data_IF_249758897917
#
_entry.id   IF_249758897917
#
_cell.length_a   1.000
_cell.length_b   1.000
_cell.length_c   1.000
_cell.angle_alpha   90.00
_cell.angle_beta   90.00
_cell.angle_gamma   90.00
#
_symmetry.space_group_name_H-M   'P 1'
#
loop_
_entity.id
_entity.type
_entity.pdbx_description
1 polymer ?
#
# COMPACT_ATOMS: atom_id res chain seq x y z
N UNK A 1 -11.07 20.37 -0.71
CA UNK A 1 -12.02 19.74 -1.74
C UNK A 1 -13.42 20.74 -2.10
N UNK A 2 -13.92 20.86 -3.03
CA UNK A 2 -14.63 21.38 -3.44
C UNK A 2 -15.91 21.23 -3.00
N UNK A 3 -17.34 21.50 -3.23
CA UNK A 3 -19.04 20.60 -2.10
C UNK A 3 -19.16 19.67 -3.62
N UNK A 4 -18.60 19.95 -5.29
CA UNK A 4 -18.77 19.04 -6.31
C UNK A 4 -18.39 17.47 -5.97
N UNK A 5 -16.98 17.75 -5.82
CA UNK A 5 -16.00 16.24 -5.07
C UNK A 5 -16.69 15.68 -4.35
N UNK A 6 -17.02 16.32 -3.36
CA UNK A 6 -17.52 15.49 -2.42
C UNK A 6 -19.28 14.69 -2.19
N UNK A 7 -20.11 15.23 -3.21
CA UNK A 7 -21.35 14.97 -4.16
C UNK A 7 -20.51 13.68 -4.87
N UNK A 8 -19.60 13.61 -5.78
CA UNK A 8 -19.80 12.62 -6.61
C UNK A 8 -18.58 11.11 -5.60
N UNK A 9 -18.04 11.65 -4.39
CA UNK A 9 -17.46 10.39 -3.82
C UNK A 9 -18.79 9.82 -3.35
N UNK A 10 -19.73 10.36 -2.69
CA UNK A 10 -20.94 10.18 -1.84
C UNK A 10 -22.11 8.92 -3.02
N UNK A 11 -21.84 10.02 -3.94
CA UNK A 11 -22.89 8.99 -5.00
C UNK A 11 -22.25 7.69 -5.33
N UNK A 12 -20.48 7.80 -6.06
CA UNK A 12 -20.14 6.60 -6.25
C UNK A 12 -19.93 5.45 -5.38
N UNK A 13 -19.75 5.76 -4.14
CA UNK A 13 -19.84 4.80 -2.62
C UNK A 13 -20.69 4.01 -2.77
N UNK A 14 -22.07 5.07 -2.58
CA UNK A 14 -23.59 4.84 -3.18
C UNK A 14 -23.94 3.45 -3.35
N UNK A 15 -23.61 3.91 -4.82
CA UNK A 15 -23.55 2.99 -5.74
C UNK A 15 -22.63 1.44 -5.96
N UNK A 16 -21.17 1.12 -5.18
CA UNK A 16 -21.02 0.58 -4.83
C UNK A 16 -21.11 -0.37 -3.34
N UNK A 17 -21.19 0.15 -2.52
CA UNK A 17 -21.63 -0.32 -1.15
C UNK A 17 -22.78 -1.28 -1.08
N UNK A 18 -23.82 -0.86 -1.85
CA UNK A 18 -24.88 -2.21 -2.04
C UNK A 18 -24.64 -3.51 -2.67
N UNK A 19 -22.83 -3.67 -2.69
CA UNK A 19 -22.52 -4.92 -4.10
C UNK A 19 -21.54 -5.47 -2.88
N UNK A 20 -20.92 -4.75 -1.82
CA UNK A 20 -20.01 -5.48 -0.81
C UNK A 20 -20.33 -6.64 -0.13
N UNK A 21 -20.23 -7.27 0.15
CA UNK A 21 -19.83 -8.45 0.92
C UNK A 21 -18.76 -8.20 2.17
N UNK A 22 -19.34 -8.57 3.36
CA UNK A 22 -18.41 -8.81 4.23
C UNK A 22 -18.42 -10.68 4.40
N UNK A 23 -16.99 -10.59 4.57
CA UNK A 23 -16.04 -11.71 4.67
C UNK A 23 -16.26 -12.38 6.29
N UNK A 24 -15.87 -13.32 6.80
CA UNK A 24 -16.04 -14.04 8.22
C UNK A 24 -15.07 -12.74 9.37
N UNK A 25 -13.73 -12.70 8.14
CA UNK A 25 -12.56 -11.33 9.10
C UNK A 25 -13.31 -10.10 9.36
N UNK A 26 -14.50 -9.52 8.91
CA UNK A 26 -14.93 -8.35 8.71
C UNK A 26 -14.74 -7.92 8.13
N UNK A 27 -13.93 -8.28 6.92
CA UNK A 27 -13.53 -7.90 5.34
C UNK A 27 -14.65 -7.30 4.75
N UNK A 28 -14.72 -6.06 3.97
CA UNK A 28 -15.58 -5.38 2.99
C UNK A 28 -15.40 -5.70 1.56
N UNK A 29 -15.49 -6.88 1.13
CA UNK A 29 -14.95 -7.75 -0.16
C UNK A 29 -15.62 -6.99 -1.32
N UNK A 30 -14.89 -5.71 -2.15
CA UNK A 30 -16.01 -5.27 -3.33
C UNK A 30 -15.65 -6.56 -4.34
N UNK A 31 -16.73 -6.83 -5.38
CA UNK A 31 -17.07 -7.90 -5.75
C UNK A 31 -16.67 -7.90 -7.13
N UNK A 32 -16.10 -6.72 -8.03
CA UNK A 32 -16.31 -5.73 -9.18
C UNK A 32 -14.84 -6.18 -9.85
N UNK A 33 -14.31 -5.29 -10.50
CA UNK A 33 -12.98 -5.44 -11.54
C UNK A 33 -11.94 -5.10 -10.35
N UNK A 34 -11.00 -5.71 -10.63
CA UNK A 34 -9.16 -5.64 -10.17
C UNK A 34 -8.55 -4.95 -11.06
N UNK A 35 -7.61 -3.86 -10.57
CA UNK A 35 -6.14 -3.77 -11.04
C UNK A 35 -5.39 -5.56 -11.46
N UNK A 36 -4.73 -4.83 -11.75
CA UNK A 36 -3.32 -5.55 -11.89
C UNK A 36 -2.72 -6.38 -11.05
N UNK A 37 -2.86 -5.46 -9.72
CA UNK A 37 -2.07 -5.61 -8.70
C UNK A 37 -3.08 -5.96 -7.31
N UNK A 38 -4.48 -7.04 -8.26
CA UNK A 38 -5.31 -7.65 -7.64
C UNK A 38 -6.29 -6.31 -6.68
N UNK A 39 -6.08 -4.88 -6.76
CA UNK A 39 -6.83 -3.88 -5.90
C UNK A 39 -8.16 -3.86 -6.87
N UNK A 40 -9.38 -3.44 -5.88
CA UNK A 40 -10.75 -3.30 -6.92
C UNK A 40 -10.23 -2.30 -7.43
N UNK A 41 -10.84 -1.50 -8.30
CA UNK A 41 -11.04 -0.48 -9.08
C UNK A 41 -12.15 -0.10 -9.29
N UNK A 42 -13.19 0.95 -9.61
CA UNK A 42 -13.72 1.65 -10.26
C UNK A 42 -13.75 3.00 -11.08
N UNK A 43 -14.43 3.01 -11.97
CA UNK A 43 -14.24 4.23 -12.74
C UNK A 43 -14.49 5.64 -12.35
N UNK A 44 -13.94 6.32 -12.26
CA UNK A 44 -14.83 8.03 -11.81
C UNK A 44 -14.29 9.05 -12.78
N UNK A 45 -14.93 9.26 -14.00
CA UNK A 45 -15.29 10.38 -14.59
C UNK A 45 -15.24 11.55 -14.05
N UNK A 46 -14.47 12.19 -13.75
CA UNK A 46 -14.20 14.03 -14.13
C UNK A 46 -13.76 13.97 -12.07
N UNK A 47 -13.74 12.92 -11.08
CA UNK A 47 -13.13 13.59 -9.92
C UNK A 47 -11.68 14.40 -9.97
N UNK A 48 -11.92 15.77 -9.86
CA UNK A 48 -11.00 16.13 -10.52
C UNK A 48 -9.86 16.62 -8.96
N UNK A 49 -9.85 16.52 -7.67
CA UNK A 49 -9.52 16.58 -6.71
C UNK A 49 -8.84 15.44 -6.15
N UNK A 50 -8.81 14.04 -7.32
CA UNK A 50 -7.35 13.01 -6.95
C UNK A 50 -5.98 13.32 -7.67
N UNK A 51 -4.73 13.44 -8.02
CA UNK A 51 -4.24 13.58 -8.49
C UNK A 51 -3.33 12.09 -9.82
N UNK A 52 -4.26 10.91 -9.19
CA UNK A 52 -3.50 10.03 -9.60
C UNK A 52 -4.56 9.86 -10.71
N UNK A 53 -3.90 9.47 -11.78
CA UNK A 53 -4.99 9.04 -13.03
C UNK A 53 -6.28 9.13 -13.66
N UNK A 54 -6.64 9.96 -14.43
CA UNK A 54 -7.69 10.25 -15.30
C UNK A 54 -8.36 9.20 -15.71
N UNK A 55 -9.66 8.63 -14.62
CA UNK A 55 -10.76 7.84 -14.84
C UNK A 55 -10.84 7.03 -14.19
N UNK A 56 -9.98 6.04 -12.90
CA UNK A 56 -10.22 5.00 -11.99
C UNK A 56 -9.54 5.52 -10.39
N UNK A 57 -10.71 5.25 -9.81
CA UNK A 57 -9.35 5.05 -8.47
C UNK A 57 -10.04 3.66 -7.74
N UNK A 58 -9.01 3.47 -7.15
CA UNK A 58 -8.92 2.32 -6.11
C UNK A 58 -10.34 1.96 -5.33
N UNK A 59 -11.09 1.32 -4.76
CA UNK A 59 -12.34 1.27 -4.03
C UNK A 59 -11.68 1.48 -2.76
N UNK A 60 -10.78 0.79 -1.97
CA UNK A 60 -10.18 1.36 -1.23
C UNK A 60 -9.98 2.71 -0.54
N UNK A 61 -9.23 3.44 -1.35
CA UNK A 61 -8.77 4.83 -1.52
C UNK A 61 -10.51 5.68 -1.68
N UNK A 62 -11.36 4.99 -2.54
CA UNK A 62 -12.82 5.83 -2.53
C UNK A 62 -13.55 5.68 -1.12
N UNK A 63 -13.07 4.28 -0.31
CA UNK A 63 -13.93 4.15 0.62
C UNK A 63 -13.66 5.45 1.98
N UNK A 64 -12.11 5.13 1.86
CA UNK A 64 -11.01 6.25 3.01
C UNK A 64 -11.82 7.50 2.64
N UNK A 65 -11.66 8.01 1.01
CA UNK A 65 -12.48 9.09 1.07
C UNK A 65 -13.73 9.94 1.76
N UNK A 66 -14.61 8.97 1.47
CA UNK A 66 -15.83 9.03 1.54
C UNK A 66 -16.05 8.58 3.20
N UNK A 67 -15.66 7.94 3.90
CA UNK A 67 -16.09 7.80 5.32
C UNK A 67 -15.23 9.10 6.27
N UNK A 68 -13.74 9.34 5.54
CA UNK A 68 -12.94 10.20 6.28
C UNK A 68 -12.62 11.66 5.72
N UNK A 69 -13.02 11.82 4.55
CA UNK A 69 -13.96 13.08 3.71
C UNK A 69 -12.22 13.57 3.17
N UNK A 70 -11.38 13.42 3.58
CA UNK A 70 -10.28 13.61 3.05
C UNK A 70 -8.78 12.64 2.62
N UNK A 71 -8.15 12.52 1.08
CA UNK A 71 -6.89 11.97 1.62
C UNK A 71 -5.71 12.49 2.02
N UNK A 72 -5.07 11.72 2.60
CA UNK A 72 -3.78 12.45 4.08
C UNK A 72 -2.61 12.75 2.75
N UNK A 73 -2.18 14.47 3.19
CA UNK A 73 -1.26 14.22 2.43
C UNK A 73 0.31 13.62 2.23
N UNK A 74 0.87 13.22 1.38
CA UNK A 74 2.37 12.35 1.40
C UNK A 74 2.13 11.06 2.09
N UNK A 75 0.98 10.51 1.72
CA UNK A 75 0.90 9.25 2.96
C UNK A 75 -0.40 7.98 1.07
N UNK A 76 -0.35 7.23 1.96
CA UNK A 76 -0.69 6.56 1.21
C UNK A 76 -2.21 5.84 2.14
N UNK A 77 -2.92 4.63 1.50
CA UNK A 77 -3.79 3.72 1.99
C UNK A 77 -3.35 2.74 2.11
N UNK A 78 -3.28 2.02 3.08
CA UNK A 78 -2.64 0.67 3.84
C UNK A 78 -3.43 0.05 4.43
N UNK A 79 -4.02 -1.09 4.15
CA UNK A 79 -4.84 -2.19 4.64
C UNK A 79 -3.94 -2.88 5.85
N UNK A 80 -4.14 -3.09 7.01
CA UNK A 80 -3.79 -3.85 8.48
C UNK A 80 -4.66 -5.29 8.16
N UNK A 81 -5.79 -5.68 7.11
CA UNK A 81 -6.38 -7.09 7.19
C UNK A 81 -5.42 -7.65 5.95
N UNK A 82 -4.51 -6.59 5.32
CA UNK A 82 -3.73 -7.41 3.90
C UNK A 82 -4.36 -7.90 2.79
N UNK A 83 -5.72 -8.02 2.84
CA UNK A 83 -6.49 -7.91 1.82
C UNK A 83 -6.76 -6.46 0.31
N UNK A 84 -6.14 -6.84 -0.67
CA UNK A 84 -6.30 -6.02 -1.33
C UNK A 84 -7.78 -5.78 -2.27
N UNK A 85 -8.49 -6.40 -1.53
CA UNK A 85 -10.41 -6.35 -2.05
C UNK A 85 -10.79 -5.61 -0.99
N UNK A 86 -10.59 -5.29 0.39
CA UNK A 86 -11.01 -5.08 1.43
C UNK A 86 -11.25 -3.27 1.22
N UNK A 87 -12.34 -3.04 1.77
CA UNK A 87 -12.84 -1.42 1.57
C UNK A 87 -13.41 -1.57 2.74
N UNK A 88 -13.15 -2.13 3.71
CA UNK A 88 -13.85 -1.54 5.18
C UNK A 88 -13.19 -0.83 5.95
N UNK A 89 -13.43 0.58 5.95
CA UNK A 89 -12.51 1.95 6.91
C UNK A 89 -12.31 1.63 8.17
N UNK A 90 -12.41 0.53 8.81
CA UNK A 90 -11.90 0.29 10.11
C UNK A 90 -10.38 -0.45 9.77
N UNK A 91 -10.37 -1.06 8.41
CA UNK A 91 -9.10 -1.73 7.84
C UNK A 91 -8.21 -1.08 7.09
N UNK A 92 -8.58 0.36 6.94
CA UNK A 92 -7.53 1.01 6.25
C UNK A 92 -7.16 1.91 7.22
N UNK A 93 -5.62 2.47 7.18
CA UNK A 93 -4.95 3.22 7.59
C UNK A 93 -4.21 4.16 6.62
N UNK A 94 -3.60 5.45 7.13
CA UNK A 94 -3.14 6.23 6.08
C UNK A 94 -1.23 6.06 6.41
N UNK A 95 -0.27 5.94 6.10
CA UNK A 95 0.77 5.35 6.27
C UNK A 95 1.34 5.85 5.22
N UNK A 96 2.98 5.96 5.71
CA UNK A 96 4.21 6.18 4.66
C UNK A 96 4.48 5.06 3.75
N UNK A 97 5.31 5.16 2.60
CA UNK A 97 5.62 4.29 1.83
C UNK A 97 6.89 3.60 2.61
N UNK A 98 7.55 3.90 4.04
CA UNK A 98 8.47 3.63 4.31
C UNK A 98 7.63 2.36 5.77
N UNK A 99 6.55 2.88 6.09
CA UNK A 99 5.57 1.83 6.84
C UNK A 99 5.09 0.91 6.23
N UNK A 100 4.62 1.19 5.34
CA UNK A 100 4.44 -0.12 4.07
C UNK A 100 5.26 -0.96 3.50
N UNK A 101 6.50 -0.85 3.44
CA UNK A 101 7.76 -1.41 3.33
C UNK A 101 8.33 -2.31 4.52
N UNK A 102 7.87 -1.65 5.83
CA UNK A 102 8.00 -2.13 6.70
C UNK A 102 7.34 -3.37 7.55
N UNK A 103 6.16 -3.23 6.98
CA UNK A 103 4.87 -4.52 7.52
C UNK A 103 5.31 -5.39 6.41
N UNK A 104 5.20 -5.30 4.92
CA UNK A 104 5.70 -5.86 4.57
C UNK A 104 7.00 -7.07 4.92
N UNK A 105 7.91 -5.95 5.04
CA UNK A 105 9.13 -7.00 5.80
C UNK A 105 8.92 -8.00 6.70
N UNK A 106 8.25 -7.32 7.34
CA UNK A 106 7.40 -8.29 8.94
C UNK A 106 6.72 -9.47 8.60
N UNK A 107 5.64 -8.94 7.93
CA UNK A 107 4.85 -10.45 7.54
C UNK A 107 5.43 -11.36 6.73
N UNK A 108 6.66 -11.06 6.07
CA UNK A 108 7.28 -12.01 4.67
C UNK A 108 7.02 -11.94 3.82
N UNK A 109 6.18 -10.50 3.08
CA UNK A 109 5.74 -10.91 2.10
C UNK A 109 6.52 -10.27 0.86
N UNK A 110 7.64 -9.57 1.25
CA UNK A 110 9.43 -9.17 0.50
C UNK A 110 9.54 -10.29 0.19
N UNK A 111 10.20 -11.32 -1.14
CA UNK A 111 10.77 -11.62 -1.91
C UNK A 111 12.69 -11.93 -1.07
N UNK A 112 12.90 -12.64 -0.57
CA UNK A 112 14.27 -12.51 -0.28
C UNK A 112 14.49 -12.56 1.19
N UNK A 113 15.35 -11.62 1.56
CA UNK A 113 16.05 -11.65 2.74
C UNK A 113 14.38 -10.47 3.89
N UNK A 114 14.18 -11.26 5.06
CA UNK A 114 13.55 -10.10 5.93
C UNK A 114 14.32 -9.80 6.63
N UNK A 115 14.99 -8.37 6.24
CA UNK A 115 16.00 -7.65 7.03
C UNK A 115 15.70 -7.27 8.69
N UNK A 116 13.88 -7.05 8.88
CA UNK A 116 13.56 -6.66 10.16
C UNK A 116 13.95 -7.83 11.48
N UNK A 117 13.76 -8.82 10.52
CA UNK A 117 13.86 -10.25 10.86
C UNK A 117 15.37 -10.54 11.51
N UNK A 118 15.98 -10.38 10.45
CA UNK A 118 17.23 -10.88 10.86
C UNK A 118 18.05 -9.53 10.98
N UNK A 119 18.04 -8.64 10.78
CA UNK A 119 19.18 -7.17 11.26
C UNK A 119 18.62 -6.09 12.33
N UNK A 120 17.01 -6.03 12.37
CA UNK A 120 15.95 -4.96 13.30
C UNK A 120 15.82 -4.00 12.46
N UNK A 121 16.04 -3.76 11.49
CA UNK A 121 16.08 -2.63 10.51
C UNK A 121 15.75 -3.10 9.15
N UNK A 122 14.83 -1.81 8.35
CA UNK A 122 14.62 -1.97 6.43
C UNK A 122 16.47 -2.15 5.81
N UNK A 123 16.42 -2.71 4.54
CA UNK A 123 17.19 -2.77 4.10
C UNK A 123 17.54 -1.74 3.99
N UNK A 124 17.52 -0.54 3.39
CA UNK A 124 17.54 0.81 3.21
C UNK A 124 18.77 1.17 3.98
N UNK A 125 17.55 1.06 5.57
CA UNK A 125 18.31 1.50 6.67
C UNK A 125 19.83 0.74 6.90
N UNK A 126 19.81 -0.26 6.54
CA UNK A 126 20.97 -1.33 6.92
C UNK A 126 22.01 -0.60 5.63
N UNK A 127 21.82 -0.65 4.52
CA UNK A 127 22.29 0.15 3.70
C UNK A 127 23.59 0.94 3.63
N UNK A 128 22.13 2.14 4.59
CA UNK A 128 22.92 3.32 5.03
C UNK A 128 24.08 2.79 6.24
N UNK A 129 23.57 2.25 6.87
CA UNK A 129 24.64 2.06 8.25
C UNK A 129 25.61 1.60 7.56
N UNK A 130 25.39 0.75 6.73
CA UNK A 130 26.76 0.14 6.46
C UNK A 130 27.99 1.37 4.96
N UNK A 131 26.86 2.18 4.62
CA UNK A 131 27.57 3.15 3.55
C UNK A 131 27.91 2.71 2.47
N UNK A 132 26.90 1.78 1.85
CA UNK A 132 26.63 1.03 0.52
C UNK A 132 25.43 1.78 -0.13
N UNK A 133 25.03 1.18 -1.39
CA UNK A 133 23.77 1.23 -1.87
C UNK A 133 22.55 0.34 -1.70
N UNK A 134 21.42 0.15 -1.30
CA UNK A 134 20.42 -0.58 -1.08
C UNK A 134 20.64 -2.27 -1.95
N UNK A 135 20.72 -2.09 -3.61
CA UNK A 135 21.30 -2.84 -4.46
C UNK A 135 22.74 -3.96 -4.28
N UNK A 136 23.90 -2.90 -3.73
CA UNK A 136 25.31 -3.75 -3.58
C UNK A 136 24.70 -4.18 -2.46
N UNK A 137 24.12 -4.18 -0.91
CA UNK A 137 23.76 -5.02 -0.11
C UNK A 137 22.73 -6.09 -0.16
N UNK A 138 22.14 -6.23 -1.54
CA UNK A 138 21.02 -7.17 -2.08
C UNK A 138 22.39 -8.09 -2.63
N UNK A 139 23.34 -7.50 -3.12
CA UNK A 139 23.90 -8.75 -4.08
C UNK A 139 24.98 -8.79 -2.90
N UNK A 140 25.50 -8.77 -1.71
CA UNK A 140 26.56 -8.93 -0.92
C UNK A 140 26.22 -10.42 -0.27
N UNK A 141 24.16 -10.11 0.23
CA UNK A 141 23.51 -10.96 0.84
C UNK A 141 23.41 -12.02 -0.17
N UNK A 142 22.99 -12.02 -1.96
CA UNK A 142 22.62 -13.29 -2.66
C UNK A 142 24.08 -13.62 -2.79
N UNK A 143 25.04 -12.94 -2.46
CA UNK A 143 26.70 -14.15 -3.05
C UNK A 143 27.15 -14.61 -1.76
N UNK A 144 27.06 -13.84 -0.80
CA UNK A 144 27.90 -14.19 0.38
C UNK A 144 26.84 -14.48 2.01
N UNK A 145 25.78 -14.15 1.58
CA UNK A 145 24.72 -14.36 2.89
C UNK A 145 25.49 -13.41 4.03
N UNK A 146 25.78 -12.83 3.95
CA UNK A 146 26.55 -11.71 5.08
C UNK A 146 26.45 -10.38 4.44
N UNK A 147 25.84 -8.79 5.00
CA UNK A 147 25.66 -7.73 4.58
C UNK A 147 27.07 -7.16 4.52
N UNK A 148 27.80 -7.42 6.47
CA UNK A 148 29.16 -7.09 6.34
C UNK A 148 30.16 -7.32 5.28
N UNK A 149 30.27 -8.45 4.46
CA UNK A 149 31.17 -8.68 3.36
C UNK A 149 31.98 -7.78 2.91
N UNK A 150 33.26 -7.60 3.08
CA UNK A 150 33.98 -6.55 1.91
C UNK A 150 34.88 -7.69 1.21
N UNK A 151 34.67 -7.41 -0.46
CA UNK A 151 35.53 -8.18 -0.87
C UNK A 151 36.91 -7.52 -0.82
N UNK A 152 37.96 -8.63 -1.09
CA UNK A 152 39.05 -7.82 -0.93
C UNK A 152 39.64 -7.29 -1.85
N UNK A 153 40.29 -6.04 -1.96
CA UNK A 153 40.44 -4.90 -2.96
C UNK A 153 41.27 -5.86 -4.13
N UNK A 154 40.67 -5.74 -5.19
CA UNK A 154 41.52 -6.33 -6.61
C UNK A 154 42.93 -5.41 -6.94
#
# INVERSE_FOLDING_TARGET
>A
MGRKALSNISMKWQAISKRIVEDSNGCWIYPGHTNQAGYGIVSCDKMTDLPENAGQITVHKLSYLYHYGRMPKDKIILHDCDNRRCCNPEHLRAGTYLENSRDAQAKGRLRGINYIKEFGCTRTELARKLNITPGNLSNRMAKWGNPYYKPPNR
#
